data_IF_794448185915
#
_entry.id   IF_794448185915
#
_cell.length_a   1.000
_cell.length_b   1.000
_cell.length_c   1.000
_cell.angle_alpha   90.00
_cell.angle_beta   90.00
_cell.angle_gamma   90.00
#
_symmetry.space_group_name_H-M   'P 1'
#
loop_
_entity.id
_entity.type
_entity.pdbx_description
1 polymer ?
#
# COMPACT_ATOMS: atom_id res chain seq x y z
N UNK A 1 6.28 -12.80 14.39
CA UNK A 1 5.69 -12.53 13.09
C UNK A 1 5.22 -13.40 12.05
N UNK A 2 3.76 -13.12 11.61
CA UNK A 2 3.48 -14.06 10.75
C UNK A 2 3.70 -14.10 9.64
N UNK A 3 5.06 -15.09 8.80
CA UNK A 3 5.39 -14.46 7.42
C UNK A 3 4.24 -15.21 6.48
N UNK A 4 3.37 -15.36 6.56
CA UNK A 4 2.01 -15.47 5.80
C UNK A 4 1.13 -14.35 5.31
N UNK A 5 0.93 -13.30 6.54
CA UNK A 5 0.66 -12.27 6.63
C UNK A 5 1.41 -10.95 5.42
N UNK A 6 2.68 -10.97 5.90
CA UNK A 6 4.00 -10.26 5.15
C UNK A 6 3.64 -10.43 3.37
N UNK A 7 3.72 -12.19 3.35
CA UNK A 7 4.05 -12.62 2.06
C UNK A 7 2.76 -12.23 1.42
N UNK A 8 1.30 -12.19 2.04
CA UNK A 8 0.03 -11.70 1.59
C UNK A 8 0.19 -9.90 0.92
N UNK A 9 0.54 -9.40 2.34
CA UNK A 9 1.00 -7.64 1.61
C UNK A 9 1.56 -8.28 0.50
N UNK A 10 3.08 -8.61 0.50
CA UNK A 10 3.86 -8.54 -0.84
C UNK A 10 2.89 -8.94 -2.23
N UNK A 11 1.74 -9.45 -2.02
CA UNK A 11 1.29 -9.61 -3.60
C UNK A 11 0.18 -8.93 -3.67
N UNK A 12 -0.27 -8.11 -2.49
CA UNK A 12 -1.52 -6.89 -2.69
C UNK A 12 -0.59 -6.04 -3.62
N UNK A 13 1.24 -5.53 -3.20
CA UNK A 13 1.69 -4.61 -3.69
C UNK A 13 2.29 -4.83 -4.98
N UNK A 14 2.31 -6.14 -5.29
CA UNK A 14 2.31 -6.30 -6.95
C UNK A 14 1.52 -6.13 -7.54
N UNK A 15 0.37 -6.51 -6.63
CA UNK A 15 -1.30 -6.25 -7.61
C UNK A 15 -2.09 -4.81 -8.29
N UNK A 16 -1.47 -4.02 -7.15
CA UNK A 16 -2.39 -2.84 -7.17
C UNK A 16 -0.71 -1.73 -7.03
N UNK A 17 0.09 -1.61 -6.87
CA UNK A 17 0.90 -0.51 -6.11
C UNK A 17 1.70 -0.62 -7.13
N UNK A 18 2.90 -1.93 -7.65
CA UNK A 18 3.85 -2.12 -8.62
C UNK A 18 3.36 -1.91 -9.98
N UNK A 19 2.83 -0.60 -10.63
CA UNK A 19 2.18 -0.08 -11.71
C UNK A 19 3.30 1.38 -11.90
N UNK A 20 3.02 1.40 -13.42
CA UNK A 20 3.27 2.76 -14.00
C UNK A 20 2.66 3.92 -13.22
N UNK A 21 3.03 5.34 -12.65
CA UNK A 21 2.08 6.12 -12.31
C UNK A 21 1.01 6.76 -13.60
N UNK A 22 1.12 6.28 -15.11
CA UNK A 22 -0.31 6.53 -15.81
C UNK A 22 -1.40 5.52 -15.70
N UNK A 23 -0.89 4.14 -15.31
CA UNK A 23 -1.19 3.10 -14.98
C UNK A 23 -2.31 3.09 -13.82
N UNK A 24 -1.74 3.24 -12.69
CA UNK A 24 -1.83 3.92 -11.21
C UNK A 24 -3.26 4.65 -11.18
N UNK A 25 -4.53 4.42 -10.31
CA UNK A 25 -5.42 5.00 -10.15
C UNK A 25 -5.70 4.89 -8.67
N UNK A 26 -6.56 6.14 -8.22
CA UNK A 26 -7.27 6.33 -6.97
C UNK A 26 -8.24 4.93 -6.71
N UNK A 27 -8.53 4.00 -7.71
CA UNK A 27 -9.18 2.63 -7.31
C UNK A 27 -8.05 1.53 -7.41
N UNK A 28 -7.31 1.90 -7.36
CA UNK A 28 -6.18 0.80 -7.20
C UNK A 28 -5.52 1.23 -5.87
N UNK A 29 -5.70 2.49 -5.36
CA UNK A 29 -5.26 3.13 -4.22
C UNK A 29 -5.99 2.19 -3.10
N UNK A 30 -7.96 2.83 -3.21
CA UNK A 30 -9.08 2.46 -2.62
C UNK A 30 -8.68 0.13 -2.48
N UNK A 31 -8.30 0.18 -3.65
CA UNK A 31 -8.42 -1.79 -3.44
C UNK A 31 -7.40 -2.25 -2.67
N UNK A 32 -6.02 -1.51 -2.55
CA UNK A 32 -4.88 -2.04 -1.95
C UNK A 32 -5.42 -1.37 -0.54
N UNK A 33 -5.97 -0.47 0.24
CA UNK A 33 -6.58 -0.50 1.54
C UNK A 33 -7.93 -1.27 1.85
N UNK A 34 -8.61 -1.54 1.36
CA UNK A 34 -9.57 -2.56 1.28
C UNK A 34 -8.85 -4.12 1.42
N UNK A 35 -8.12 -4.59 0.55
CA UNK A 35 -7.74 -5.72 0.77
C UNK A 35 -6.21 -5.29 2.10
N UNK A 36 -6.16 -4.62 2.45
CA UNK A 36 -5.00 -4.55 3.54
C UNK A 36 -6.19 -4.72 4.90
N UNK A 37 -6.95 -4.37 4.90
CA UNK A 37 -8.08 -4.38 5.77
C UNK A 37 -8.87 -6.53 5.94
N UNK A 38 -8.82 -6.93 4.84
CA UNK A 38 -9.28 -8.30 4.58
C UNK A 38 -8.13 -8.96 5.15
N UNK A 39 -7.04 -8.55 4.81
CA UNK A 39 -5.87 -9.43 5.60
C UNK A 39 -5.81 -9.67 7.24
N UNK A 40 -6.63 -8.78 7.51
CA UNK A 40 -7.10 -8.69 9.27
C UNK A 40 -7.91 -9.89 9.07
N UNK A 41 -9.32 -9.65 8.77
CA UNK A 41 -9.97 -10.41 9.15
C UNK A 41 -9.72 -12.22 8.73
N UNK A 42 -8.93 -12.33 7.86
CA UNK A 42 -8.38 -14.01 7.16
C UNK A 42 -7.06 -14.25 8.26
N UNK A 43 -6.20 -13.80 8.60
CA UNK A 43 -5.44 -14.16 9.78
C UNK A 43 -5.63 -13.83 11.00
N UNK A 44 -6.95 -13.69 11.15
CA UNK A 44 -7.60 -12.98 13.05
C UNK A 44 -6.44 -12.16 13.64
N UNK A 45 -5.69 -11.11 12.73
CA UNK A 45 -5.16 -10.55 12.88
C UNK A 45 -5.67 -9.26 13.95
N UNK A 46 -5.32 -8.98 15.84
CA UNK A 46 -6.21 -7.72 16.13
C UNK A 46 -5.68 -7.06 15.95
N UNK A 47 -4.99 -6.31 15.51
CA UNK A 47 -4.56 -4.80 15.41
C UNK A 47 -4.30 -4.62 13.75
N UNK A 48 -4.06 -3.44 13.36
CA UNK A 48 -4.31 -3.17 11.82
C UNK A 48 -3.13 -3.75 11.01
N UNK A 49 -3.31 -4.34 9.71
CA UNK A 49 -1.97 -4.63 9.53
C UNK A 49 -1.33 -3.61 8.44
N UNK A 50 -1.88 -2.56 8.69
CA UNK A 50 -1.07 -1.52 8.11
C UNK A 50 -0.22 -0.95 9.19
N UNK A 51 0.11 -1.88 10.17
CA UNK A 51 0.95 -1.28 11.48
C UNK A 51 2.41 -2.58 10.95
N UNK A 52 2.35 -3.43 10.36
CA UNK A 52 3.53 -4.31 9.61
C UNK A 52 4.02 -3.50 8.15
N UNK A 53 3.47 -2.49 7.98
CA UNK A 53 3.76 -1.67 6.51
C UNK A 53 5.28 -0.98 7.43
N UNK A 54 6.55 -0.80 6.54
CA UNK A 54 7.68 0.44 6.69
C UNK A 54 6.96 1.89 6.81
N UNK A 55 7.32 2.45 7.88
CA UNK A 55 7.54 4.06 7.36
C UNK A 55 6.90 5.05 6.32
N UNK A 56 7.80 4.31 5.18
CA UNK A 56 7.39 5.00 3.69
C UNK A 56 5.89 4.64 3.61
N UNK A 57 5.27 3.83 3.89
CA UNK A 57 4.35 3.62 3.37
C UNK A 57 3.42 4.57 4.09
N UNK A 58 3.47 4.78 5.58
CA UNK A 58 2.77 5.63 6.62
C UNK A 58 2.40 6.89 5.47
N UNK A 59 3.96 7.80 5.54
CA UNK A 59 3.99 8.67 4.89
C UNK A 59 3.56 8.58 3.29
N UNK A 60 3.43 7.77 2.66
CA UNK A 60 2.56 7.56 1.17
C UNK A 60 1.20 7.85 1.53
N UNK A 61 0.19 7.05 2.39
CA UNK A 61 -0.99 6.68 3.19
C UNK A 61 -1.19 8.05 3.01
N UNK A 62 -1.20 8.66 3.93
CA UNK A 62 -1.05 10.47 4.57
C UNK A 62 -1.00 10.97 3.30
N UNK A 63 0.03 10.97 2.89
CA UNK A 63 -0.18 11.80 1.29
C UNK A 63 -0.89 12.03 0.28
N UNK A 64 -1.55 10.54 0.02
CA UNK A 64 -2.40 10.02 -0.82
C UNK A 64 -3.72 10.77 -0.37
N UNK A 65 -4.12 10.44 0.64
CA UNK A 65 -5.36 11.13 1.08
C UNK A 65 -5.77 12.28 0.94
N UNK A 66 -4.43 13.69 1.41
CA UNK A 66 -4.47 14.55 0.61
C UNK A 66 -4.68 14.90 -0.58
N UNK A 67 -3.60 14.37 -1.49
CA UNK A 67 -3.68 14.08 -3.02
C UNK A 67 -4.39 14.14 -3.87
N UNK A 68 -5.93 13.04 -2.74
CA UNK A 68 -7.11 12.10 -3.99
C UNK A 68 -8.01 13.01 -3.14
N UNK A 69 -8.39 13.70 -1.63
CA UNK A 69 -9.06 14.35 -1.02
C UNK A 69 -9.89 12.97 -1.10
N UNK A 70 -9.32 12.21 0.37
CA UNK A 70 -9.63 11.25 0.96
C UNK A 70 -9.75 9.81 0.28
N UNK A 71 -9.04 9.92 -0.98
CA UNK A 71 -9.14 8.96 -1.63
C UNK A 71 -10.54 9.37 -2.94
N UNK A 72 -11.78 10.37 -3.03
CA UNK A 72 -12.16 10.27 -3.69
C UNK A 72 -12.18 11.48 -5.31
N UNK A 73 -11.04 11.58 -5.10
CA UNK A 73 -10.10 12.16 -6.76
C UNK A 73 -8.99 11.49 -7.32
N UNK A 74 -9.03 11.44 -8.34
CA UNK A 74 -8.13 11.11 -8.71
C UNK A 74 -6.65 12.22 -8.93
N UNK A 75 -5.80 11.99 -8.18
CA UNK A 75 -4.49 12.65 -8.05
C UNK A 75 -3.61 12.69 -9.54
N UNK A 76 -3.19 13.85 -9.68
CA UNK A 76 -2.49 14.19 -10.90
C UNK A 76 -1.05 13.41 -11.13
N UNK A 77 -0.59 12.84 -12.28
CA UNK A 77 0.37 12.37 -12.06
C UNK A 77 1.84 12.17 -11.76
N UNK A 78 2.22 13.51 -11.08
CA UNK A 78 3.41 13.51 -10.28
C UNK A 78 2.67 13.52 -9.00
N UNK A 79 2.09 13.48 -8.32
CA UNK A 79 1.54 12.82 -7.09
C UNK A 79 1.28 11.25 -6.97
N UNK A 80 0.55 10.62 -7.92
CA UNK A 80 0.77 9.30 -8.50
C UNK A 80 2.17 8.75 -8.54
N UNK A 81 3.08 9.60 -9.55
CA UNK A 81 4.30 9.09 -8.88
C UNK A 81 5.20 9.22 -7.77
N UNK A 82 5.19 9.82 -7.16
CA UNK A 82 5.57 10.35 -5.80
C UNK A 82 5.15 9.16 -4.74
N UNK A 83 3.46 9.19 -4.66
CA UNK A 83 3.17 7.64 -3.55
C UNK A 83 3.85 6.12 -4.17
N UNK A 84 4.12 6.18 -5.32
CA UNK A 84 4.71 5.10 -5.77
C UNK A 84 5.86 4.47 -5.66
N UNK A 85 6.74 5.71 -5.62
CA UNK A 85 8.04 5.48 -5.16
C UNK A 85 8.43 5.64 -4.07
N UNK A 86 7.05 5.88 -2.86
CA UNK A 86 7.34 5.97 -1.61
C UNK A 86 7.04 4.60 -1.04
N UNK A 87 5.90 3.99 -1.91
CA UNK A 87 5.61 2.47 -1.68
C UNK A 87 6.20 1.53 -2.35
N UNK A 88 7.26 1.47 -3.09
CA UNK A 88 8.29 1.07 -3.33
C UNK A 88 9.18 0.64 -3.13
N UNK A 89 9.84 1.94 -2.01
CA UNK A 89 11.07 1.94 -1.00
C UNK A 89 10.35 1.14 0.03
N UNK A 90 8.94 0.87 0.91
CA UNK A 90 8.01 0.15 1.21
C UNK A 90 8.40 -0.95 1.38
N UNK A 91 7.75 -1.68 -0.50
CA UNK A 91 7.62 -2.69 -0.47
C UNK A 91 9.15 -3.14 -0.67
N UNK A 92 10.76 -2.71 -1.03
CA UNK A 92 11.94 -3.81 -0.73
C UNK A 92 12.05 -3.54 1.11
N UNK A 93 12.08 -2.64 1.44
CA UNK A 93 12.33 -3.26 2.46
C UNK A 93 10.88 -4.30 3.42
N UNK A 94 10.30 -3.95 3.12
CA UNK A 94 9.29 -5.42 3.74
C UNK A 94 9.81 -6.90 3.03
N UNK A 95 10.34 -6.24 1.68
CA UNK A 95 10.55 -7.80 1.07
C UNK A 95 12.18 -8.27 1.96
N UNK A 96 13.10 -7.11 2.24
CA UNK A 96 14.20 -8.01 3.02
C UNK A 96 13.94 -8.00 4.10
N UNK A 97 13.02 -7.80 5.04
CA UNK A 97 12.51 -8.00 6.19
C UNK A 97 12.30 -9.55 6.32
N UNK A 98 11.99 -10.11 5.37
CA UNK A 98 11.28 -11.40 4.99
C UNK A 98 11.97 -12.71 4.68
N UNK A 99 13.61 -11.96 4.23
CA UNK A 99 14.13 -13.12 3.36
C UNK A 99 15.43 -13.35 5.12
#
# INVERSE_FOLDING_TARGET
>A
MNKQILQAILQLYKKYILKSAPEFSVQDYNSFEQEMWNLKEKFSYESSPFLLLPDPAKDADFFMMNASSDGFIEPDLADKQKYLDMMQESYQKLKNAIR
#
